data_IF_452211788413
#
_entry.id   IF_452211788413
#
_cell.length_a   1.000
_cell.length_b   1.000
_cell.length_c   1.000
_cell.angle_alpha   90.00
_cell.angle_beta   90.00
_cell.angle_gamma   90.00
#
_symmetry.space_group_name_H-M   'P 1'
#
loop_
_entity.id
_entity.type
_entity.pdbx_description
1 polymer ?
#
# COMPACT_ATOMS: atom_id res chain seq x y z
N UNK A 1 108.43 71.60 -3.15
CA UNK A 1 107.92 70.67 -2.52
C UNK A 1 106.66 70.65 -1.86
N UNK A 2 105.49 70.66 -2.80
CA UNK A 2 104.24 71.18 -2.36
C UNK A 2 103.17 70.38 -3.38
N UNK A 3 103.43 69.51 -3.97
CA UNK A 3 102.42 69.14 -4.93
C UNK A 3 101.64 67.52 -4.49
N UNK A 4 101.90 66.63 -3.46
CA UNK A 4 101.73 65.05 -2.82
C UNK A 4 100.69 65.19 -2.19
N UNK A 5 99.68 66.29 -1.56
CA UNK A 5 98.48 65.91 -0.60
C UNK A 5 97.48 66.22 -1.16
N UNK A 6 97.21 66.29 -2.35
CA UNK A 6 95.87 66.63 -3.51
C UNK A 6 95.12 65.55 -3.83
N UNK A 7 96.53 64.12 -3.77
CA UNK A 7 95.40 63.06 -4.57
C UNK A 7 95.21 62.02 -3.36
N UNK A 8 95.23 62.47 -2.29
CA UNK A 8 94.65 61.86 -1.23
C UNK A 8 93.52 61.28 -1.07
N UNK A 9 92.33 62.34 -0.95
CA UNK A 9 90.74 62.12 -0.51
C UNK A 9 90.19 61.76 -1.80
N UNK A 10 90.87 61.77 -2.79
CA UNK A 10 89.82 61.00 -3.65
C UNK A 10 89.42 59.27 -4.00
N UNK A 11 90.44 58.73 -3.16
CA UNK A 11 90.01 57.05 -2.97
C UNK A 11 88.84 57.01 -1.84
N UNK A 12 88.46 57.69 -1.02
CA UNK A 12 87.53 57.15 -0.15
C UNK A 12 85.78 57.40 -0.81
N UNK A 13 85.84 57.66 -1.68
CA UNK A 13 84.63 57.60 -2.18
C UNK A 13 83.72 56.95 -3.18
N UNK A 14 84.77 55.47 -3.40
CA UNK A 14 84.48 54.22 -4.11
C UNK A 14 83.80 53.38 -3.29
N UNK A 15 83.49 53.37 -2.13
CA UNK A 15 83.05 52.02 -1.50
C UNK A 15 81.91 52.06 -0.76
N UNK A 16 81.13 52.35 -1.97
CA UNK A 16 79.70 52.06 -1.11
C UNK A 16 78.24 51.42 -2.37
N UNK A 17 79.36 50.21 -2.82
CA UNK A 17 78.51 49.51 -3.92
C UNK A 17 77.70 48.39 -2.79
N UNK A 18 76.16 48.64 -2.38
CA UNK A 18 75.67 47.51 -1.26
C UNK A 18 75.81 46.39 -2.56
N UNK A 19 75.93 45.50 -2.42
CA UNK A 19 75.99 43.64 -2.67
C UNK A 19 74.33 44.01 -3.34
N UNK A 20 73.83 43.46 -4.28
CA UNK A 20 71.96 43.11 -4.69
C UNK A 20 71.87 42.66 -4.04
N UNK A 21 70.15 42.64 -2.77
CA UNK A 21 69.94 41.99 -1.89
C UNK A 21 69.69 40.42 -2.60
N UNK A 22 69.69 39.54 -1.79
CA UNK A 22 69.61 38.09 -2.21
C UNK A 22 68.55 37.99 -2.68
N UNK A 23 67.82 37.51 -3.53
CA UNK A 23 66.38 36.84 -4.15
C UNK A 23 65.74 36.15 -3.13
N UNK A 24 64.69 37.01 -2.41
CA UNK A 24 63.62 36.07 -1.87
C UNK A 24 63.20 34.76 -1.69
N UNK A 25 63.37 34.32 -0.42
CA UNK A 25 63.38 32.72 -0.91
C UNK A 25 61.49 32.66 -1.72
N UNK A 26 61.83 32.26 -2.47
CA UNK A 26 59.82 31.34 -2.64
C UNK A 26 59.85 30.32 -1.95
N UNK A 27 58.47 30.96 -1.16
CA UNK A 27 58.06 29.89 -0.63
C UNK A 27 57.00 29.23 -1.32
N UNK A 28 57.25 27.73 -1.35
CA UNK A 28 56.50 26.58 -1.77
C UNK A 28 54.90 26.55 -1.01
N UNK A 29 53.77 27.27 -1.89
CA UNK A 29 52.61 27.24 -1.57
C UNK A 29 52.07 25.92 -1.74
N UNK A 30 51.51 25.56 -1.27
CA UNK A 30 50.79 23.87 -1.74
C UNK A 30 49.31 24.38 -2.47
N UNK A 31 48.85 24.16 -3.58
CA UNK A 31 47.78 24.98 -4.30
C UNK A 31 47.06 23.19 -4.37
N UNK A 32 46.09 23.30 -4.10
CA UNK A 32 44.83 22.52 -4.60
C UNK A 32 44.07 22.79 -5.93
N UNK A 33 43.61 22.25 -6.75
CA UNK A 33 43.00 23.01 -7.91
C UNK A 33 41.90 22.26 -7.76
N UNK A 34 40.67 23.05 -7.33
CA UNK A 34 39.64 22.83 -7.03
C UNK A 34 38.92 22.56 -8.40
N UNK A 35 38.22 21.22 -8.89
CA UNK A 35 37.81 20.92 -9.53
C UNK A 35 37.85 20.36 -10.92
N UNK A 36 39.45 19.92 -10.77
CA UNK A 36 40.02 19.24 -11.84
C UNK A 36 39.53 17.84 -12.01
N UNK A 37 38.64 17.04 -11.37
CA UNK A 37 37.91 15.61 -11.55
C UNK A 37 35.94 16.27 -11.35
N UNK A 38 35.94 15.45 -12.36
CA UNK A 38 34.11 15.49 -12.67
C UNK A 38 33.81 14.74 -11.59
N UNK A 39 33.39 15.65 -10.70
CA UNK A 39 32.87 15.28 -9.95
C UNK A 39 30.78 14.92 -10.54
N UNK A 40 31.09 13.57 -10.54
CA UNK A 40 30.00 12.68 -10.97
C UNK A 40 28.90 13.35 -9.57
N UNK A 41 27.56 14.21 -9.58
CA UNK A 41 27.07 15.06 -8.93
C UNK A 41 25.94 13.96 -8.36
N UNK A 42 26.15 13.24 -8.13
CA UNK A 42 24.51 12.33 -7.18
C UNK A 42 23.73 13.18 -6.75
N UNK A 43 22.87 13.05 -6.59
CA UNK A 43 21.21 13.08 -6.30
C UNK A 43 21.06 12.12 -4.92
N UNK A 44 21.04 12.65 -3.94
CA UNK A 44 20.76 11.68 -2.84
C UNK A 44 19.32 11.95 -2.03
N UNK A 45 18.87 10.88 -2.15
CA UNK A 45 16.86 11.36 -1.49
C UNK A 45 16.74 10.65 -0.84
N UNK A 46 16.27 11.27 0.46
CA UNK A 46 15.75 10.23 1.58
C UNK A 46 14.45 9.50 0.78
N UNK A 47 14.74 8.14 1.34
CA UNK A 47 13.23 7.37 0.92
C UNK A 47 12.49 6.48 1.97
N UNK A 48 10.87 6.12 1.81
CA UNK A 48 10.99 5.50 2.85
C UNK A 48 10.60 3.58 1.88
N UNK A 49 11.16 2.70 2.35
CA UNK A 49 10.63 1.13 1.95
C UNK A 49 9.32 0.78 1.85
N UNK A 50 8.11 1.06 1.00
CA UNK A 50 6.78 0.27 1.21
C UNK A 50 6.62 -0.52 0.48
N UNK A 51 5.36 -1.40 0.75
CA UNK A 51 4.76 -2.44 -0.12
C UNK A 51 4.03 -1.85 -1.47
N UNK A 52 4.39 -2.24 -2.46
CA UNK A 52 3.68 -1.53 -3.60
C UNK A 52 2.36 -1.97 -3.53
N UNK A 53 1.75 -3.29 -3.05
CA UNK A 53 0.27 -2.96 -2.38
C UNK A 53 -0.43 -2.76 -0.98
N UNK A 54 -0.85 -2.20 -0.65
CA UNK A 54 -1.51 -1.81 1.01
C UNK A 54 -2.74 -2.13 0.89
N UNK A 55 -3.79 -2.71 1.44
CA UNK A 55 -5.04 -2.99 1.32
C UNK A 55 -5.80 -2.50 3.30
N UNK A 56 -6.19 -1.79 3.18
CA UNK A 56 -7.16 -1.41 4.37
C UNK A 56 -7.87 -2.73 4.60
N UNK A 57 -8.36 -3.49 5.40
CA UNK A 57 -9.29 -4.37 5.81
C UNK A 57 -10.02 -3.85 6.72
N UNK A 58 -11.68 -4.20 6.72
CA UNK A 58 -12.14 -3.88 7.15
C UNK A 58 -13.33 -4.99 7.34
N UNK A 59 -15.06 -4.75 8.00
CA UNK A 59 -15.75 -5.96 8.23
C UNK A 59 -16.51 -5.21 6.75
N UNK A 60 -17.14 -6.24 6.41
CA UNK A 60 -18.61 -5.67 5.52
C UNK A 60 -20.25 -5.27 6.25
N UNK A 61 -20.19 -6.05 7.19
CA UNK A 61 -21.06 -5.58 8.24
C UNK A 61 -20.71 -4.69 9.73
N UNK A 62 -21.50 -3.94 10.45
CA UNK A 62 -21.31 -3.64 11.57
C UNK A 62 -21.24 -4.63 12.70
N UNK A 63 -20.41 -4.52 13.98
CA UNK A 63 -20.53 -5.18 15.26
C UNK A 63 -19.48 -5.13 16.14
N UNK A 64 -19.68 -5.89 16.97
CA UNK A 64 -18.74 -5.85 18.45
C UNK A 64 -17.51 -6.67 17.83
N UNK A 65 -16.60 -6.18 17.91
CA UNK A 65 -15.26 -6.83 17.67
C UNK A 65 -14.92 -7.78 18.91
N UNK A 66 -14.79 -9.50 19.10
CA UNK A 66 -14.93 -10.44 19.97
C UNK A 66 -13.58 -10.42 19.95
N UNK A 67 -12.94 -10.78 18.77
CA UNK A 67 -11.55 -11.33 18.64
C UNK A 67 -10.63 -10.59 17.79
N UNK A 68 -9.77 -10.27 18.03
CA UNK A 68 -8.58 -10.26 17.02
C UNK A 68 -7.16 -11.26 16.92
N UNK A 69 -6.75 -11.64 16.29
CA UNK A 69 -5.89 -12.81 16.56
C UNK A 69 -4.41 -12.47 15.93
N UNK A 70 -4.28 -11.21 15.61
CA UNK A 70 -3.60 -10.68 14.76
C UNK A 70 -2.68 -9.73 15.77
N UNK A 71 -1.37 -9.79 15.09
CA UNK A 71 -1.09 -8.24 15.81
C UNK A 71 -0.26 -7.46 14.77
N UNK A 72 0.49 -5.90 14.98
CA UNK A 72 1.31 -5.18 13.96
C UNK A 72 2.73 -6.23 13.89
N UNK A 73 3.07 -6.56 12.60
CA UNK A 73 3.77 -7.09 12.01
C UNK A 73 4.19 -8.34 11.75
N UNK A 74 2.72 -9.14 12.07
CA UNK A 74 2.56 -10.49 12.04
C UNK A 74 2.32 -10.42 10.57
N UNK A 75 3.19 -12.25 9.83
CA UNK A 75 3.16 -12.48 8.64
C UNK A 75 1.48 -13.42 8.55
N UNK A 76 1.13 -13.16 7.26
CA UNK A 76 -0.45 -13.41 7.33
C UNK A 76 -0.07 -14.07 5.71
N UNK A 77 -1.02 -15.47 6.22
CA UNK A 77 -1.10 -16.11 4.85
C UNK A 77 -2.42 -16.09 4.05
N UNK A 78 -2.91 -16.47 3.05
CA UNK A 78 -4.07 -16.47 2.61
C UNK A 78 -5.23 -17.35 3.36
N UNK A 79 -6.58 -16.49 3.47
CA UNK A 79 -7.91 -17.48 4.01
C UNK A 79 -7.54 -17.45 5.80
N UNK A 80 -6.53 -17.17 6.15
CA UNK A 80 -6.24 -17.02 7.87
C UNK A 80 -7.32 -15.67 8.25
N UNK A 81 -7.98 -16.64 9.68
CA UNK A 81 -8.64 -15.67 10.35
C UNK A 81 -8.25 -14.40 10.65
N UNK A 82 -8.19 -13.32 10.61
CA UNK A 82 -7.45 -11.92 11.25
C UNK A 82 -8.43 -11.47 12.26
N UNK A 83 -9.78 -11.47 12.25
CA UNK A 83 -10.60 -10.82 13.26
C UNK A 83 -12.33 -11.40 13.59
N UNK A 84 -12.70 -11.36 14.24
CA UNK A 84 -14.25 -11.52 14.69
C UNK A 84 -15.10 -10.97 14.99
N UNK A 85 -16.19 -10.79 14.37
CA UNK A 85 -17.71 -9.77 14.98
C UNK A 85 -18.63 -10.88 15.82
N UNK A 86 -19.11 -10.18 16.94
CA UNK A 86 -20.36 -11.00 17.42
C UNK A 86 -21.25 -11.35 16.31
N UNK A 87 -21.31 -12.72 16.37
CA UNK A 87 -22.39 -13.59 15.31
C UNK A 87 -23.43 -13.47 15.84
N UNK A 88 -23.73 -13.42 17.01
CA UNK A 88 -25.22 -14.00 17.84
C UNK A 88 -26.69 -13.14 16.78
N UNK A 89 -26.76 -12.13 16.38
CA UNK A 89 -27.99 -11.54 15.55
C UNK A 89 -27.69 -11.95 14.10
N UNK A 90 -26.50 -12.31 13.31
CA UNK A 90 -26.61 -12.37 12.12
C UNK A 90 -26.79 -14.29 12.59
N UNK A 91 -26.73 -14.80 13.48
CA UNK A 91 -26.71 -16.38 13.47
C UNK A 91 -28.87 -16.30 13.36
N UNK A 92 -28.76 -15.95 14.55
CA UNK A 92 -30.52 -15.78 14.62
C UNK A 92 -31.20 -15.80 13.25
N UNK A 93 -30.55 -14.40 12.56
CA UNK A 93 -31.16 -13.89 11.19
C UNK A 93 -31.39 -15.23 10.14
N UNK A 94 -29.65 -16.12 10.24
CA UNK A 94 -29.96 -17.13 8.98
C UNK A 94 -30.81 -18.25 9.57
N UNK A 95 -30.90 -18.49 11.00
CA UNK A 95 -31.62 -19.93 11.46
C UNK A 95 -33.12 -19.11 11.16
N UNK A 96 -33.75 -18.32 11.36
CA UNK A 96 -35.24 -17.52 10.64
C UNK A 96 -35.22 -17.90 9.71
N UNK A 97 -34.20 -17.93 8.19
CA UNK A 97 -33.99 -17.45 7.18
C UNK A 97 -34.42 -19.24 6.75
N UNK A 98 -33.70 -20.06 7.39
CA UNK A 98 -33.92 -21.54 7.30
C UNK A 98 -35.15 -22.42 7.29
N UNK A 99 -36.06 -21.37 8.38
CA UNK A 99 -37.30 -21.59 9.11
C UNK A 99 -38.31 -21.36 7.97
N UNK A 100 -37.99 -20.35 7.54
CA UNK A 100 -39.03 -19.85 6.26
C UNK A 100 -38.77 -20.27 4.75
N UNK A 101 -37.52 -21.00 4.69
CA UNK A 101 -37.42 -21.98 3.72
C UNK A 101 -38.25 -22.98 3.75
N UNK A 102 -38.51 -23.45 4.77
CA UNK A 102 -39.15 -25.11 4.99
C UNK A 102 -40.59 -24.74 4.48
N UNK A 103 -40.78 -23.42 5.31
CA UNK A 103 -42.55 -23.31 5.15
C UNK A 103 -42.51 -22.96 4.01
N UNK A 104 -41.73 -21.92 2.89
CA UNK A 104 -42.35 -21.93 1.43
C UNK A 104 -41.92 -23.17 0.88
N UNK A 105 -41.49 -24.27 1.31
CA UNK A 105 -41.59 -25.54 0.75
C UNK A 105 -42.40 -26.14 1.09
N UNK A 106 -43.16 -26.39 2.05
CA UNK A 106 -44.10 -27.07 2.17
C UNK A 106 -45.51 -26.34 1.75
N UNK A 107 -45.35 -25.37 1.55
CA UNK A 107 -46.22 -24.99 0.45
C UNK A 107 -46.39 -24.92 -0.87
N UNK A 108 -45.48 -24.46 -1.43
CA UNK A 108 -45.22 -24.94 -2.72
C UNK A 108 -45.27 -26.24 -2.63
N UNK A 109 -44.78 -27.70 -1.84
CA UNK A 109 -45.17 -29.16 -2.16
C UNK A 109 -47.03 -29.07 -2.71
N UNK A 110 -47.19 -28.41 -1.82
CA UNK A 110 -48.95 -28.85 -1.43
C UNK A 110 -49.82 -27.98 -2.83
N UNK A 111 -48.90 -26.87 -2.93
CA UNK A 111 -49.69 -25.92 -4.34
C UNK A 111 -49.37 -27.09 -5.78
N UNK A 112 -48.29 -27.41 -5.83
CA UNK A 112 -48.04 -28.69 -6.92
C UNK A 112 -48.40 -29.85 -6.73
N UNK A 113 -48.77 -30.42 -5.64
CA UNK A 113 -49.86 -31.69 -5.35
C UNK A 113 -50.96 -31.04 -5.95
N UNK A 114 -51.93 -29.99 -5.59
CA UNK A 114 -53.15 -29.68 -6.03
C UNK A 114 -52.92 -29.52 -7.42
N UNK A 115 -51.93 -29.05 -8.29
CA UNK A 115 -52.39 -28.49 -9.72
C UNK A 115 -52.47 -30.21 -10.08
N UNK A 116 -51.21 -30.66 -9.98
CA UNK A 116 -51.16 -32.25 -10.45
C UNK A 116 -52.85 -32.51 -10.36
N UNK A 117 -53.50 -32.85 -9.28
CA UNK A 117 -54.76 -33.46 -8.74
C UNK A 117 -55.81 -33.18 -9.44
N UNK A 118 -55.92 -31.33 -9.85
CA UNK A 118 -57.09 -30.42 -10.58
C UNK A 118 -56.52 -30.84 -12.75
N UNK A 119 -55.48 -31.44 -12.69
CA UNK A 119 -54.96 -31.30 -13.85
C UNK A 119 -55.96 -32.83 -14.33
N UNK A 120 -55.30 -34.08 -13.16
CA UNK A 120 -56.52 -35.02 -13.49
C UNK A 120 -57.80 -35.42 -13.48
N UNK A 121 -58.52 -33.91 -12.71
CA UNK A 121 -59.33 -34.21 -12.88
C UNK A 121 -60.57 -33.32 -14.17
N UNK A 122 -59.45 -32.56 -14.40
CA UNK A 122 -59.75 -31.53 -15.35
C UNK A 122 -59.85 -32.89 -16.94
N UNK A 123 -58.90 -33.17 -17.19
CA UNK A 123 -59.11 -34.23 -18.28
C UNK A 123 -60.01 -35.34 -17.88
N UNK A 124 -60.79 -35.49 -16.77
CA UNK A 124 -61.93 -36.44 -16.87
C UNK A 124 -63.13 -35.72 -17.15
N UNK A 125 -63.37 -34.62 -17.06
CA UNK A 125 -64.25 -33.31 -17.33
C UNK A 125 -64.90 -32.94 -15.98
N UNK A 126 -64.02 -32.87 -14.52
CA UNK A 126 -64.87 -32.93 -13.51
C UNK A 126 -64.77 -31.44 -13.01
N UNK A 127 -64.06 -30.82 -13.37
CA UNK A 127 -63.54 -29.60 -13.19
C UNK A 127 -63.44 -28.27 -14.56
N UNK A 128 -63.73 -26.95 -13.93
CA UNK A 128 -63.36 -26.13 -15.95
C UNK A 128 -62.14 -25.71 -15.87
N UNK A 129 -61.94 -25.41 -16.66
CA UNK A 129 -60.50 -24.40 -17.46
C UNK A 129 -59.96 -23.43 -16.62
N UNK A 130 -61.02 -22.61 -15.59
CA UNK A 130 -60.91 -21.60 -15.20
C UNK A 130 -60.46 -21.88 -14.04
N UNK A 131 -61.03 -23.18 -13.05
CA UNK A 131 -60.63 -23.77 -11.87
C UNK A 131 -58.88 -24.25 -11.96
N UNK A 132 -58.81 -24.50 -13.06
CA UNK A 132 -57.39 -25.00 -13.80
C UNK A 132 -56.18 -24.53 -13.86
N UNK A 133 -56.85 -22.89 -14.14
CA UNK A 133 -56.00 -21.78 -13.98
C UNK A 133 -55.53 -20.91 -12.96
N UNK A 134 -56.95 -21.04 -12.63
CA UNK A 134 -56.42 -20.83 -11.04
C UNK A 134 -55.16 -21.13 -10.32
N UNK A 135 -55.62 -23.28 -10.67
CA UNK A 135 -54.36 -23.84 -9.70
C UNK A 135 -52.99 -23.66 -9.48
N UNK A 136 -52.84 -23.65 -11.61
CA UNK A 136 -51.87 -23.14 -11.85
C UNK A 136 -50.93 -21.97 -11.63
N UNK A 137 -51.92 -20.90 -11.58
CA UNK A 137 -51.59 -19.50 -10.68
C UNK A 137 -50.97 -19.99 -9.46
N UNK A 138 -51.42 -20.46 -8.50
CA UNK A 138 -51.43 -20.45 -7.32
C UNK A 138 -49.91 -21.07 -7.04
N UNK A 139 -50.11 -22.40 -7.96
CA UNK A 139 -48.13 -22.90 -7.74
C UNK A 139 -47.48 -22.01 -8.31
N UNK A 140 -47.66 -21.44 -9.17
CA UNK A 140 -46.37 -20.39 -9.53
C UNK A 140 -46.39 -19.19 -8.61
N UNK A 141 -47.25 -18.94 -8.38
CA UNK A 141 -47.02 -17.94 -6.65
C UNK A 141 -46.61 -18.71 -5.85
N UNK A 142 -46.39 -19.79 -5.22
CA UNK A 142 -45.66 -20.67 -4.54
C UNK A 142 -44.11 -20.61 -4.41
N UNK A 143 -44.00 -21.19 -5.74
CA UNK A 143 -43.21 -21.66 -6.93
C UNK A 143 -41.94 -19.82 -6.68
N UNK A 144 -42.37 -19.08 -6.87
CA UNK A 144 -42.30 -17.28 -7.06
C UNK A 144 -41.65 -16.96 -5.40
N UNK A 145 -42.72 -17.36 -4.31
CA UNK A 145 -42.29 -17.09 -3.35
C UNK A 145 -41.23 -18.04 -2.42
N UNK A 146 -41.50 -19.29 -2.88
CA UNK A 146 -39.84 -20.12 -2.45
C UNK A 146 -38.60 -19.58 -3.22
N UNK A 147 -38.43 -18.73 -4.48
CA UNK A 147 -37.39 -18.23 -4.73
C UNK A 147 -37.05 -16.97 -4.25
N UNK A 148 -38.01 -16.07 -3.77
CA UNK A 148 -37.80 -15.02 -2.82
C UNK A 148 -36.96 -15.56 -1.37
N UNK A 149 -37.64 -16.37 -0.73
CA UNK A 149 -37.12 -16.61 0.85
C UNK A 149 -35.73 -17.05 0.64
N UNK A 150 -35.36 -17.65 -0.44
CA UNK A 150 -33.95 -18.85 -0.80
C UNK A 150 -33.04 -17.55 -0.97
N UNK A 151 -33.21 -16.67 -1.67
CA UNK A 151 -32.68 -15.36 -2.08
C UNK A 151 -32.53 -14.28 -0.63
N UNK A 152 -33.49 -14.00 -0.10
CA UNK A 152 -33.51 -13.60 1.32
C UNK A 152 -32.53 -14.35 2.63
N UNK A 153 -32.54 -15.56 2.34
CA UNK A 153 -31.48 -16.60 3.09
C UNK A 153 -30.47 -16.45 2.97
N UNK A 154 -30.04 -16.85 1.65
CA UNK A 154 -28.65 -16.27 0.99
C UNK A 154 -28.04 -15.31 1.48
N UNK A 155 -28.76 -14.01 1.33
CA UNK A 155 -28.01 -12.80 1.57
C UNK A 155 -27.99 -12.97 3.17
N UNK A 156 -28.71 -13.76 4.13
CA UNK A 156 -28.49 -13.45 5.89
C UNK A 156 -27.43 -14.52 5.84
N UNK A 157 -27.38 -15.73 5.19
CA UNK A 157 -25.69 -16.56 5.23
C UNK A 157 -24.44 -15.60 4.74
N UNK A 158 -24.74 -14.87 3.68
CA UNK A 158 -23.04 -13.97 3.43
C UNK A 158 -23.33 -13.53 4.63
N UNK A 159 -24.33 -12.41 5.11
CA UNK A 159 -23.93 -11.09 5.89
C UNK A 159 -23.48 -11.85 7.78
N UNK A 160 -23.77 -13.18 7.75
CA UNK A 160 -23.19 -13.86 9.21
C UNK A 160 -21.94 -14.54 8.62
N UNK A 161 -21.42 -14.76 7.30
CA UNK A 161 -20.12 -14.88 6.58
C UNK A 161 -18.89 -13.86 6.89
N UNK A 162 -19.83 -12.43 6.55
CA UNK A 162 -18.94 -11.13 6.45
C UNK A 162 -18.85 -10.49 8.46
N UNK A 163 -19.24 -11.51 9.26
CA UNK A 163 -18.19 -11.54 10.74
C UNK A 163 -17.36 -12.08 11.15
N UNK A 164 -16.74 -12.64 10.15
CA UNK A 164 -15.29 -13.04 9.92
C UNK A 164 -14.50 -12.30 9.11
N UNK A 165 -13.49 -11.31 9.66
CA UNK A 165 -12.92 -11.21 8.77
C UNK A 165 -11.46 -12.06 8.23
N UNK A 166 -11.45 -12.21 7.17
CA UNK A 166 -10.19 -13.11 6.70
C UNK A 166 -9.03 -12.18 5.71
N UNK A 167 -7.67 -13.00 5.37
CA UNK A 167 -6.72 -12.16 4.67
C UNK A 167 -7.00 -12.94 3.34
N UNK A 168 -7.52 -11.60 2.13
CA UNK A 168 -7.81 -12.03 0.87
C UNK A 168 -6.20 -12.30 0.49
N UNK A 169 -5.22 -12.25 0.50
CA UNK A 169 -3.68 -12.19 -0.03
C UNK A 169 -2.49 -12.65 0.83
N UNK A 170 -1.71 -12.70 0.53
CA UNK A 170 -0.24 -13.15 1.67
C UNK A 170 0.22 -11.70 2.22
N UNK A 171 0.82 -11.62 3.47
CA UNK A 171 1.03 -10.48 3.22
C UNK A 171 1.75 -10.11 5.06
N UNK A 172 1.55 -8.98 5.31
CA UNK A 172 2.23 -8.57 6.85
C UNK A 172 1.13 -7.60 7.29
N UNK A 173 1.01 -7.65 8.45
CA UNK A 173 0.40 -6.32 9.33
C UNK A 173 1.25 -5.18 9.26
N UNK A 174 0.86 -4.17 8.46
CA UNK A 174 1.18 -2.53 8.52
C UNK A 174 1.15 -1.62 9.77
N UNK A 175 -0.81 -1.76 9.59
CA UNK A 175 -1.48 -1.24 10.97
C UNK A 175 -2.17 -2.02 11.25
N UNK A 176 -3.10 -1.43 12.58
CA UNK A 176 -3.34 -2.44 13.77
C UNK A 176 -4.41 -1.45 14.79
N UNK A 177 -5.75 -1.58 14.53
CA UNK A 177 -6.42 -0.67 15.29
C UNK A 177 -7.60 -1.52 15.27
N UNK A 178 -7.13 -2.83 15.87
CA UNK A 178 -8.48 -3.78 16.47
C UNK A 178 -8.18 -4.37 17.35
N UNK A 179 -9.63 -3.35 18.34
CA UNK A 179 -9.29 -3.67 19.99
C UNK A 179 -10.71 -4.74 20.20
N UNK A 180 -10.17 -5.66 20.88
CA UNK A 180 -11.37 -6.54 21.32
C UNK A 180 -12.51 -5.58 22.62
N UNK A 181 -14.11 -5.61 21.88
CA UNK A 181 -14.64 -4.86 22.50
C UNK A 181 -15.60 -3.51 21.83
N UNK A 182 -14.58 -3.19 21.04
CA UNK A 182 -14.84 -2.25 19.95
C UNK A 182 -15.72 -2.47 19.37
N UNK A 183 -16.99 -1.26 18.96
CA UNK A 183 -18.12 -1.46 18.01
C UNK A 183 -17.73 -0.73 16.73
N UNK A 184 -17.65 -1.78 15.51
CA UNK A 184 -17.42 -0.89 14.50
C UNK A 184 -18.37 -0.95 13.45
N UNK A 185 -17.86 0.05 12.48
CA UNK A 185 -19.33 0.25 11.39
C UNK A 185 -18.70 -0.19 10.07
N UNK A 186 -19.91 -1.03 8.81
CA UNK A 186 -19.07 -1.59 7.78
C UNK A 186 -18.27 -0.57 6.86
N UNK A 187 -17.23 -1.11 6.85
CA UNK A 187 -16.18 -0.61 5.91
C UNK A 187 -15.45 -0.08 6.56
N UNK A 188 -15.51 0.26 7.50
CA UNK A 188 -14.46 1.17 8.93
C UNK A 188 -12.68 -0.03 9.06
N UNK A 189 -11.93 0.55 8.45
CA UNK A 189 -10.96 -0.16 8.57
C UNK A 189 -10.05 -0.07 10.01
N UNK A 190 -9.75 -1.71 10.29
CA UNK A 190 -9.08 -1.73 11.68
C UNK A 190 -7.80 -2.43 11.47
N UNK A 191 -7.56 -3.15 10.05
CA UNK A 191 -6.45 -3.54 10.17
C UNK A 191 -5.37 -2.60 8.69
N UNK A 192 -4.40 -3.34 8.04
CA UNK A 192 -3.67 -2.80 6.91
C UNK A 192 -2.76 -3.33 6.71
N UNK A 193 -3.13 -5.05 5.69
CA UNK A 193 -2.07 -5.81 5.08
C UNK A 193 -1.29 -5.50 4.18
N UNK A 194 0.22 -5.52 3.72
CA UNK A 194 1.05 -4.95 3.14
C UNK A 194 1.54 -6.05 2.45
N UNK A 195 1.65 -6.11 1.01
CA UNK A 195 2.07 -7.56 0.34
C UNK A 195 3.54 -7.60 0.42
N UNK A 196 4.07 -8.12 0.71
CA UNK A 196 5.36 -8.73 1.30
C UNK A 196 6.25 -8.62 -0.06
N UNK A 197 5.40 -9.16 -1.46
CA UNK A 197 6.23 -9.73 -2.34
C UNK A 197 7.10 -8.56 -3.38
N UNK A 198 6.34 -7.43 -3.59
CA UNK A 198 7.18 -6.40 -3.95
C UNK A 198 7.28 -5.10 -3.89
N UNK A 199 8.45 -4.81 -3.15
CA UNK A 199 8.30 -3.54 -2.23
C UNK A 199 9.13 -2.40 -3.14
N UNK A 200 8.93 -1.53 -2.89
CA UNK A 200 9.41 -0.20 -3.18
C UNK A 200 9.77 0.97 -2.53
N UNK A 201 10.36 1.98 -3.18
CA UNK A 201 11.16 3.26 -2.30
C UNK A 201 10.10 4.10 -2.50
N UNK A 202 9.57 5.09 -1.36
CA UNK A 202 8.80 5.68 -1.86
C UNK A 202 9.94 7.23 -1.54
N UNK A 203 10.10 7.93 -2.49
CA UNK A 203 10.34 8.99 -2.58
C UNK A 203 9.99 10.40 -2.50
N UNK A 204 9.98 11.81 -1.79
CA UNK A 204 10.05 13.21 -2.35
C UNK A 204 10.85 14.08 -2.71
N UNK A 205 10.50 14.06 -3.72
CA UNK A 205 10.76 14.93 -4.94
C UNK A 205 10.43 16.64 -4.80
N UNK A 206 11.79 17.02 -4.55
CA UNK A 206 11.27 18.59 -5.33
C UNK A 206 10.95 19.46 -6.56
N UNK A 207 10.67 19.93 -7.00
CA UNK A 207 10.37 20.34 -8.10
C UNK A 207 11.37 20.73 -9.28
N UNK A 208 12.19 21.32 -8.32
CA UNK A 208 13.55 21.79 -9.16
C UNK A 208 14.50 20.63 -10.06
N UNK A 209 14.27 19.73 -9.15
CA UNK A 209 14.95 18.31 -9.48
C UNK A 209 13.98 17.43 -10.66
N UNK A 210 12.49 17.70 -10.40
CA UNK A 210 11.50 17.11 -11.44
C UNK A 210 12.10 16.83 -13.04
N UNK A 211 12.07 17.76 -14.00
CA UNK A 211 12.98 17.63 -15.07
C UNK A 211 14.41 16.73 -15.16
N UNK A 212 15.21 16.60 -14.26
CA UNK A 212 16.00 15.63 -14.04
C UNK A 212 16.04 14.38 -13.64
N UNK A 213 14.98 14.28 -12.83
CA UNK A 213 14.57 13.13 -12.41
C UNK A 213 13.90 11.68 -13.45
N UNK A 214 13.09 12.68 -14.08
CA UNK A 214 12.40 12.05 -15.30
C UNK A 214 13.04 11.72 -16.28
N UNK A 215 14.35 12.01 -16.75
CA UNK A 215 15.35 11.40 -17.77
C UNK A 215 16.03 9.78 -17.20
N UNK A 216 15.97 9.58 -15.62
CA UNK A 216 16.71 9.00 -15.31
C UNK A 216 15.56 7.84 -15.18
N UNK A 217 16.27 6.87 -15.82
CA UNK A 217 15.62 4.83 -15.21
C UNK A 217 16.59 4.30 -14.43
N UNK A 218 17.11 4.46 -13.98
CA UNK A 218 18.20 3.53 -12.92
C UNK A 218 18.57 4.02 -11.41
N UNK A 219 18.12 3.44 -10.79
CA UNK A 219 18.44 4.02 -9.44
C UNK A 219 19.21 3.54 -8.52
N UNK A 220 20.33 3.92 -7.83
CA UNK A 220 21.09 3.17 -6.29
C UNK A 220 20.40 3.54 -5.44
N UNK A 221 19.70 2.18 -4.71
CA UNK A 221 19.12 2.26 -3.22
C UNK A 221 20.43 1.83 -2.32
N UNK A 222 20.78 2.65 -1.37
CA UNK A 222 21.44 2.22 -0.65
C UNK A 222 20.20 2.38 1.00
N UNK A 223 20.56 1.68 1.79
CA UNK A 223 19.51 1.30 3.21
C UNK A 223 20.54 1.72 4.12
N UNK A 224 20.55 2.53 5.19
CA UNK A 224 20.58 2.74 6.52
C UNK A 224 20.87 1.50 7.16
N UNK A 225 20.03 0.75 6.98
CA UNK A 225 20.22 -0.26 7.89
C UNK A 225 20.81 -1.46 7.98
N UNK A 226 21.42 -1.68 6.12
CA UNK A 226 22.06 -2.06 6.08
C UNK A 226 23.49 -1.73 5.44
N UNK A 227 24.34 -1.44 6.08
CA UNK A 227 25.70 -0.72 5.29
C UNK A 227 26.00 -2.06 4.55
N UNK A 228 26.59 -1.02 3.28
CA UNK A 228 27.66 -1.71 2.33
C UNK A 228 26.73 -3.14 1.33
N UNK A 229 25.30 -2.87 1.38
CA UNK A 229 23.86 -3.68 0.65
C UNK A 229 24.07 -2.19 0.11
N UNK A 230 23.67 -2.50 -1.75
CA UNK A 230 23.03 -1.62 -2.83
C UNK A 230 22.15 -2.44 -3.37
N UNK A 231 20.90 -1.99 -3.69
CA UNK A 231 19.85 -2.56 -4.60
C UNK A 231 19.82 -1.74 -5.81
N UNK A 232 19.25 -2.22 -6.63
CA UNK A 232 18.98 -1.24 -7.63
C UNK A 232 17.46 -1.42 -7.78
N UNK A 233 16.68 -0.46 -8.80
CA UNK A 233 15.73 0.37 -8.77
C UNK A 233 15.28 0.55 -10.18
N UNK A 234 13.80 0.82 -10.93
CA UNK A 234 13.37 1.24 -11.67
C UNK A 234 12.25 2.92 -11.25
N UNK A 235 12.33 3.37 -11.70
CA UNK A 235 11.17 4.67 -11.81
C UNK A 235 9.85 3.61 -12.21
N UNK A 236 8.93 3.59 -11.67
CA UNK A 236 7.61 2.74 -11.55
C UNK A 236 6.72 4.01 -11.91
N UNK A 237 6.68 4.91 -10.98
CA UNK A 237 5.61 6.19 -10.82
C UNK A 237 6.20 7.38 -10.34
N UNK A 238 5.18 8.54 -10.59
CA UNK A 238 5.90 9.87 -10.65
C UNK A 238 4.51 9.87 -10.81
N UNK A 239 4.23 11.11 -9.70
CA UNK A 239 3.22 11.99 -9.01
C UNK A 239 2.74 12.83 -10.21
N UNK A 240 1.97 13.20 -11.27
CA UNK A 240 1.72 14.22 -12.00
C UNK A 240 1.28 15.58 -11.54
N UNK A 241 1.13 15.64 -10.22
CA UNK A 241 1.07 17.07 -9.30
C UNK A 241 1.86 16.94 -7.97
N UNK A 242 2.07 18.13 -7.17
CA UNK A 242 2.73 18.00 -6.12
C UNK A 242 1.91 17.83 -4.98
N UNK A 243 2.43 17.68 -3.75
CA UNK A 243 1.79 17.26 -2.86
C UNK A 243 1.85 18.83 -2.29
N UNK A 244 0.08 19.55 -1.88
CA UNK A 244 0.60 21.14 -1.96
C UNK A 244 0.69 21.07 -0.16
N UNK A 245 0.77 20.40 0.50
CA UNK A 245 1.24 20.90 1.85
C UNK A 245 3.03 21.07 1.87
N UNK A 246 3.98 19.85 0.96
CA UNK A 246 4.92 19.79 0.94
C UNK A 246 5.82 19.99 -0.32
N UNK A 247 4.74 20.55 -1.05
CA UNK A 247 5.15 20.86 -2.18
C UNK A 247 6.59 20.12 -3.21
N UNK A 248 6.49 19.07 -3.21
CA UNK A 248 7.16 17.55 -3.48
C UNK A 248 6.29 16.76 -4.06
N UNK A 249 6.74 15.80 -5.11
CA UNK A 249 6.39 15.13 -6.46
C UNK A 249 6.76 13.98 -5.60
N UNK A 250 5.68 13.20 -5.11
CA UNK A 250 6.14 11.49 -5.26
C UNK A 250 6.82 10.55 -6.16
N UNK A 251 7.46 9.97 -5.83
CA UNK A 251 8.16 9.21 -6.84
C UNK A 251 8.50 7.83 -6.41
N UNK A 252 7.99 6.81 -6.76
CA UNK A 252 7.79 5.35 -6.65
C UNK A 252 8.62 4.58 -7.35
N UNK A 253 9.70 3.97 -6.80
CA UNK A 253 10.71 2.79 -7.63
C UNK A 253 10.78 1.94 -6.96
N UNK A 254 10.47 0.92 -8.22
CA UNK A 254 10.40 -0.40 -8.20
C UNK A 254 11.50 -1.05 -7.73
N UNK A 255 11.72 -1.91 -6.41
CA UNK A 255 13.16 -2.17 -6.31
C UNK A 255 13.67 -3.56 -6.90
N UNK A 256 14.57 -3.68 -7.47
CA UNK A 256 14.99 -4.96 -7.89
C UNK A 256 15.62 -6.32 -7.31
N UNK A 257 14.77 -7.56 -7.28
CA UNK A 257 15.52 -8.18 -6.31
C UNK A 257 15.42 -8.02 -4.76
N UNK A 258 14.55 -7.65 -4.31
CA UNK A 258 14.30 -7.27 -3.14
C UNK A 258 14.59 -8.59 -2.38
N UNK A 259 15.26 -8.91 -1.32
CA UNK A 259 15.58 -9.76 -0.26
C UNK A 259 14.60 -9.84 0.95
N UNK A 260 14.59 -10.81 1.68
CA UNK A 260 14.32 -10.64 3.38
C UNK A 260 14.49 -9.90 4.20
N UNK A 261 15.68 -9.40 3.48
CA UNK A 261 16.43 -8.10 4.41
C UNK A 261 15.87 -6.69 4.43
N UNK A 262 15.45 -6.49 3.54
CA UNK A 262 14.62 -5.27 3.30
C UNK A 262 13.31 -5.43 3.94
N UNK A 263 13.15 -4.55 5.08
CA UNK A 263 11.95 -4.58 5.68
C UNK A 263 11.25 -3.08 5.02
N UNK A 264 9.42 -3.08 5.66
CA UNK A 264 8.91 -2.22 5.29
C UNK A 264 9.11 -1.13 6.70
N UNK A 265 9.08 -0.03 5.90
CA UNK A 265 9.61 1.44 7.08
C UNK A 265 11.14 1.97 7.01
N UNK A 266 11.86 1.24 6.47
CA UNK A 266 13.46 1.11 6.47
C UNK A 266 13.31 2.42 5.51
#
# INVERSE_FOLDING_TARGET
MHKIYLLLPLFLLAACDKPPAPPEPIRPVKTVVIGAEPSEAYLHLPGDVRARHESPLAFRVSGKITECKVNLGDTIHRGEILAKLEPADYQLASQSGTAGIAEAQSALTLAEAELVRYQNLHEKGFVSAAVLDQKHATAEAARARMIAIQSTHAEQARQLGYTTLSAENDGVISAFDCNVGQVVSSGQPILRLAQAAEKEIEVNLPEDELQHFRTLKNFTINLNALPGKSYHGTLRELAAAADPATRTYTARISVKNADASIQLGM
#
